data_IF_969528034239
#
_entry.id   IF_969528034239
#
_cell.length_a   1.000
_cell.length_b   1.000
_cell.length_c   1.000
_cell.angle_alpha   90.00
_cell.angle_beta   90.00
_cell.angle_gamma   90.00
#
_symmetry.space_group_name_H-M   'P 1'
#
loop_
_entity.id
_entity.type
_entity.pdbx_description
1 polymer ?
#
# COMPACT_ATOMS: atom_id res chain seq x y z
N UNK A 1 19.05 -4.47 -26.00
CA UNK A 1 18.60 -3.94 -24.91
C UNK A 1 16.97 -4.32 -24.57
N UNK A 2 16.81 -4.59 -23.65
CA UNK A 2 15.77 -5.67 -23.22
C UNK A 2 14.92 -4.32 -23.08
N UNK A 3 13.49 -5.01 -22.78
CA UNK A 3 12.07 -3.84 -22.81
C UNK A 3 11.56 -4.38 -21.57
N UNK A 4 12.15 -5.21 -20.51
CA UNK A 4 11.94 -5.70 -19.44
C UNK A 4 12.64 -6.08 -18.53
N UNK A 5 11.87 -5.99 -16.89
CA UNK A 5 12.90 -6.25 -15.77
C UNK A 5 12.42 -7.19 -14.88
N UNK A 6 12.90 -7.76 -14.51
CA UNK A 6 12.37 -8.98 -13.27
C UNK A 6 12.88 -8.75 -11.79
N UNK A 7 12.40 -8.77 -10.84
CA UNK A 7 12.57 -8.72 -9.74
C UNK A 7 11.87 -10.10 -8.78
N UNK A 8 12.10 -10.61 -7.90
CA UNK A 8 11.27 -11.30 -7.19
C UNK A 8 10.98 -10.84 -5.77
N UNK A 9 10.04 -10.74 -5.10
CA UNK A 9 9.43 -10.54 -4.11
C UNK A 9 9.35 -11.53 -3.04
N UNK A 10 10.01 -12.78 -3.12
CA UNK A 10 9.69 -14.08 -2.30
C UNK A 10 8.30 -14.56 -1.92
N UNK A 11 7.77 -15.68 -1.41
CA UNK A 11 6.49 -16.31 -1.30
C UNK A 11 5.91 -15.26 -0.40
N UNK A 12 4.55 -15.05 -0.08
CA UNK A 12 3.59 -14.45 0.72
C UNK A 12 4.00 -14.34 2.21
N UNK A 13 4.01 -15.66 2.80
CA UNK A 13 4.49 -15.90 3.55
C UNK A 13 6.03 -15.02 4.35
N UNK A 14 6.81 -15.11 3.62
CA UNK A 14 8.05 -13.83 3.72
C UNK A 14 7.64 -12.60 3.71
N UNK A 15 6.51 -12.17 3.34
CA UNK A 15 6.32 -10.41 3.25
C UNK A 15 7.46 -9.23 4.02
N UNK A 16 6.41 -10.19 5.63
CA UNK A 16 6.98 -9.31 7.02
C UNK A 16 8.71 -9.23 6.68
N UNK A 17 9.45 -10.22 6.25
CA UNK A 17 10.64 -9.47 5.97
C UNK A 17 11.44 -8.95 5.81
N UNK A 18 10.69 -7.71 4.92
CA UNK A 18 10.64 -6.62 3.99
C UNK A 18 10.92 -5.51 4.79
N UNK A 19 11.45 -4.46 4.93
CA UNK A 19 11.82 -2.91 5.16
C UNK A 19 11.74 -2.06 4.47
N UNK A 20 11.04 -1.57 3.94
CA UNK A 20 10.79 0.28 2.88
C UNK A 20 9.64 0.97 3.00
N UNK A 21 9.50 2.03 2.19
CA UNK A 21 8.75 2.70 2.40
C UNK A 21 9.01 3.77 1.33
N UNK A 22 8.63 5.21 1.20
CA UNK A 22 8.68 6.34 0.30
C UNK A 22 9.67 7.24 0.59
N UNK A 23 9.15 7.39 2.23
CA UNK A 23 9.33 8.59 3.02
C UNK A 23 9.97 8.01 4.47
N UNK A 24 10.24 9.28 5.46
CA UNK A 24 10.31 8.10 6.86
C UNK A 24 9.24 7.87 7.89
N UNK A 25 8.56 8.53 7.04
CA UNK A 25 6.94 8.51 7.84
C UNK A 25 6.25 7.59 7.47
N UNK A 26 6.58 6.51 6.47
CA UNK A 26 5.72 5.77 6.14
C UNK A 26 6.49 4.56 5.42
N UNK A 27 7.63 4.60 5.81
CA UNK A 27 8.87 3.10 6.06
C UNK A 27 8.99 2.55 7.27
N UNK A 28 8.51 0.89 6.99
CA UNK A 28 8.30 0.66 8.25
C UNK A 28 8.27 -1.47 7.52
N UNK A 29 8.64 -2.23 8.59
CA UNK A 29 8.77 -3.46 8.41
C UNK A 29 7.22 -4.24 7.67
N UNK A 30 8.13 -4.71 6.85
CA UNK A 30 6.57 -5.50 6.19
C UNK A 30 6.31 -5.00 5.22
N UNK A 31 6.94 -4.13 4.30
CA UNK A 31 6.90 -3.05 3.04
C UNK A 31 8.12 -2.92 2.25
N UNK A 32 7.77 -3.02 1.10
CA UNK A 32 8.89 -2.87 -0.11
C UNK A 32 8.13 -2.29 -1.24
N UNK A 33 8.92 -0.96 -1.68
CA UNK A 33 8.62 -0.63 -3.09
C UNK A 33 9.29 -1.27 -4.07
N UNK A 34 8.26 -2.03 -4.73
CA UNK A 34 8.80 -2.88 -6.12
C UNK A 34 9.16 -2.14 -7.14
N UNK A 35 8.92 -1.25 -7.45
CA UNK A 35 9.29 -0.31 -8.62
C UNK A 35 10.41 0.19 -9.07
N UNK A 36 10.75 0.28 -7.88
CA UNK A 36 12.41 0.95 -7.26
C UNK A 36 13.64 -0.33 -7.67
N UNK A 37 13.30 -1.57 -8.13
CA UNK A 37 13.49 -2.69 -8.41
C UNK A 37 13.70 -2.93 -9.74
N UNK A 38 12.61 -2.32 -10.79
CA UNK A 38 12.27 -2.26 -12.11
C UNK A 38 12.52 -1.24 -13.01
N UNK A 39 12.49 -1.15 -14.46
CA UNK A 39 12.94 0.13 -15.19
C UNK A 39 12.15 0.58 -15.23
N UNK A 40 10.87 0.43 -15.29
CA UNK A 40 10.09 0.92 -15.78
C UNK A 40 9.41 2.26 -15.28
N UNK A 41 9.08 3.19 -15.44
CA UNK A 41 8.58 4.72 -14.68
C UNK A 41 7.24 4.89 -15.21
N UNK A 42 6.10 4.00 -15.37
CA UNK A 42 4.49 4.25 -15.70
C UNK A 42 3.86 3.81 -14.51
N UNK A 43 4.12 2.46 -14.31
CA UNK A 43 3.36 1.68 -13.15
C UNK A 43 4.16 1.56 -11.79
N UNK A 44 3.65 2.06 -10.82
CA UNK A 44 4.41 1.24 -9.77
C UNK A 44 3.71 0.34 -8.65
N UNK A 45 4.48 -0.10 -8.04
CA UNK A 45 4.03 -1.13 -6.62
C UNK A 45 4.80 -1.51 -5.83
N UNK A 46 4.15 -1.84 -4.89
CA UNK A 46 4.26 -1.89 -3.55
C UNK A 46 3.53 -3.22 -3.11
N UNK A 47 4.30 -3.86 -2.01
CA UNK A 47 4.22 -5.43 -1.33
C UNK A 47 3.91 -4.73 -0.11
N UNK A 48 2.96 -4.98 1.21
CA UNK A 48 2.65 -4.53 2.49
C UNK A 48 2.03 -5.95 3.49
N UNK A 49 2.75 -6.07 4.37
CA UNK A 49 2.18 -7.02 5.23
C UNK A 49 2.02 -6.50 6.77
N UNK A 50 0.76 -6.55 7.31
CA UNK A 50 0.70 -6.07 8.61
C UNK A 50 0.26 -7.37 9.51
N UNK A 51 0.69 -7.13 10.40
CA UNK A 51 0.34 -8.58 11.98
C UNK A 51 -0.86 -7.97 12.44
N UNK A 52 -1.60 -9.05 12.91
CA UNK A 52 -3.08 -9.01 13.55
C UNK A 52 -2.96 -7.15 14.15
N UNK A 53 -3.33 -6.52 14.24
CA UNK A 53 -3.84 -5.27 15.10
C UNK A 53 -2.92 -4.26 14.85
N UNK A 54 -2.00 -4.74 13.81
CA UNK A 54 -1.28 -2.93 12.86
C UNK A 54 -1.68 -2.34 12.05
N UNK A 55 -1.48 -1.15 12.22
CA UNK A 55 -2.44 -0.50 11.59
C UNK A 55 -1.13 0.98 10.96
N UNK A 56 -1.79 1.55 10.09
CA UNK A 56 -0.82 2.77 9.27
C UNK A 56 -0.44 3.95 10.14
N UNK A 57 -1.50 4.33 10.81
CA UNK A 57 -1.19 5.19 12.03
C UNK A 57 -0.81 6.89 11.44
N UNK A 58 -1.33 6.57 10.06
CA UNK A 58 -1.52 8.07 9.19
C UNK A 58 -2.78 7.79 7.88
N UNK A 59 -3.32 9.21 8.01
CA UNK A 59 -3.80 9.21 6.29
C UNK A 59 -3.04 9.69 5.31
N UNK A 60 -3.66 9.60 4.14
CA UNK A 60 -3.28 10.39 3.05
C UNK A 60 -4.04 9.88 1.91
N UNK A 61 -4.07 11.26 0.62
CA UNK A 61 -4.47 11.47 -0.73
C UNK A 61 -3.76 11.95 -1.37
N UNK A 62 -3.50 11.37 -2.69
CA UNK A 62 -3.00 11.82 -3.64
C UNK A 62 -4.01 13.07 -4.67
N UNK A 63 -3.32 13.67 -5.26
CA UNK A 63 -3.74 14.59 -6.61
C UNK A 63 -3.99 14.70 -7.76
N UNK A 64 -3.39 13.80 -8.34
CA UNK A 64 -2.50 13.15 -9.35
C UNK A 64 -2.72 11.61 -9.48
N UNK A 65 -2.50 11.02 -8.64
CA UNK A 65 -1.97 9.22 -8.94
C UNK A 65 -3.02 8.72 -8.80
N UNK A 66 -3.69 8.49 -9.28
CA UNK A 66 -4.64 6.68 -8.54
C UNK A 66 -3.99 5.27 -8.13
N UNK A 67 -4.87 4.70 -7.61
CA UNK A 67 -4.24 3.43 -6.42
C UNK A 67 -5.10 2.54 -6.67
N UNK A 68 -4.87 0.93 -6.80
CA UNK A 68 -5.40 0.16 -6.77
C UNK A 68 -5.10 -1.08 -5.42
N UNK A 69 -5.56 -0.90 -4.60
CA UNK A 69 -4.89 -2.29 -3.43
C UNK A 69 -6.09 -3.51 -4.19
N UNK A 70 -4.73 -4.37 -4.24
CA UNK A 70 -5.49 -6.26 -4.45
C UNK A 70 -4.77 -6.71 -3.09
N UNK A 71 -5.78 -7.10 -2.21
CA UNK A 71 -5.35 -8.07 -0.61
C UNK A 71 -5.52 -9.44 -1.26
N UNK A 72 -4.57 -10.40 -0.86
CA UNK A 72 -4.55 -11.37 -1.08
C UNK A 72 -4.32 -12.41 -0.03
N UNK A 73 -4.33 -12.25 1.01
CA UNK A 73 -4.88 -13.01 1.91
C UNK A 73 -4.74 -12.11 3.87
N UNK A 74 -5.38 -13.02 4.73
CA UNK A 74 -6.19 -12.18 5.70
C UNK A 74 -7.04 -11.43 5.91
N UNK A 75 -7.70 -11.01 7.22
CA UNK A 75 -8.93 -9.66 7.17
C UNK A 75 -8.64 -8.54 7.62
N UNK A 76 -8.75 -7.47 7.13
CA UNK A 76 -8.83 -6.46 7.11
C UNK A 76 -9.62 -5.42 6.94
N UNK A 77 -9.18 -3.84 7.21
CA UNK A 77 -10.30 -2.76 6.73
C UNK A 77 -9.44 -1.51 6.43
N UNK A 78 -10.13 -0.94 5.51
CA UNK A 78 -9.80 0.48 4.95
C UNK A 78 -10.64 1.71 5.36
N UNK A 79 -10.27 2.65 5.85
CA UNK A 79 -10.41 3.70 5.95
C UNK A 79 -11.20 5.13 4.33
N UNK A 80 -12.00 5.14 4.19
CA UNK A 80 -12.30 5.91 3.03
C UNK A 80 -12.94 7.13 3.05
N UNK A 81 -12.55 8.01 3.28
CA UNK A 81 -12.97 9.58 4.00
C UNK A 81 -13.53 9.03 5.28
N UNK A 82 -14.64 9.14 4.79
CA UNK A 82 -15.76 8.72 6.11
C UNK A 82 -16.64 7.05 6.52
N UNK A 83 -15.83 6.33 5.49
CA UNK A 83 -16.17 5.45 5.41
C UNK A 83 -14.76 3.94 6.19
N UNK A 84 -15.59 3.27 6.40
CA UNK A 84 -14.44 1.93 6.61
C UNK A 84 -15.30 0.86 6.32
N UNK A 85 -14.53 0.39 5.22
CA UNK A 85 -14.84 -1.14 4.71
C UNK A 85 -13.84 -2.02 5.14
N UNK A 86 -14.47 -3.81 4.82
CA UNK A 86 -13.93 -4.75 5.33
C UNK A 86 -13.66 -5.34 3.92
N UNK A 87 -11.81 -5.81 4.25
CA UNK A 87 -11.17 -6.22 3.16
C UNK A 87 -10.62 -7.54 3.31
N UNK A 88 -10.48 -8.86 1.90
CA UNK A 88 -10.00 -9.94 2.69
C UNK A 88 -9.74 -10.45 1.72
N UNK A 89 -9.46 -11.33 1.65
CA UNK A 89 -8.40 -11.94 0.18
C UNK A 89 -9.60 -12.37 -1.28
N UNK A 90 -8.74 -11.47 -1.71
CA UNK A 90 -9.86 -11.17 -3.28
C UNK A 90 -10.54 -9.53 -3.05
N UNK A 91 -10.10 -8.90 -2.51
CA UNK A 91 -10.51 -7.65 -2.16
C UNK A 91 -10.06 -6.75 -3.18
N UNK A 92 -10.78 -6.05 -3.79
CA UNK A 92 -9.58 -5.10 -5.29
C UNK A 92 -10.66 -3.78 -4.91
N UNK A 93 -9.62 -2.25 -4.59
CA UNK A 93 -9.91 -1.23 -4.12
C UNK A 93 -9.29 -0.25 -5.14
N UNK A 94 -10.15 0.33 -5.68
CA UNK A 94 -9.31 1.59 -6.39
C UNK A 94 -9.99 2.94 -6.21
N UNK A 95 -9.01 3.30 -5.54
CA UNK A 95 -9.10 4.65 -4.95
C UNK A 95 -8.37 5.68 -5.67
N UNK A 96 -9.30 6.47 -5.83
CA UNK A 96 -8.78 7.94 -6.77
C UNK A 96 -8.51 8.54 -6.42
N UNK A 97 -8.10 10.10 -7.21
CA UNK A 97 -7.93 11.65 -6.54
C UNK A 97 -8.31 12.17 -5.67
N UNK A 98 -7.67 12.50 -4.64
CA UNK A 98 -8.70 13.55 -3.48
C UNK A 98 -9.37 12.25 -2.26
N UNK A 99 -9.15 11.38 -2.19
CA UNK A 99 -9.66 10.19 -0.97
C UNK A 99 -8.65 10.20 -0.30
N UNK A 100 -8.75 10.34 0.70
CA UNK A 100 -8.47 10.19 1.92
C UNK A 100 -8.34 8.43 2.59
N UNK A 101 -7.31 8.01 2.64
CA UNK A 101 -7.30 6.22 3.23
C UNK A 101 -6.56 5.95 3.94
N UNK A 102 -6.46 5.25 4.82
CA UNK A 102 -5.89 4.58 5.72
C UNK A 102 -6.27 3.10 5.51
N UNK A 103 -5.46 1.92 6.22
CA UNK A 103 -5.85 0.43 6.41
C UNK A 103 -4.89 0.08 7.94
N UNK A 104 -5.75 -0.94 7.94
CA UNK A 104 -5.68 -2.10 9.60
C UNK A 104 -5.51 -3.49 9.07
N UNK A 105 -4.79 -4.36 9.80
CA UNK A 105 -4.76 -5.54 9.81
C UNK A 105 -6.00 -5.50 10.96
N UNK A 106 -6.89 -6.68 11.01
CA UNK A 106 -8.15 -6.60 12.16
C UNK A 106 -7.39 -7.80 13.24
N UNK A 107 -7.28 -7.26 14.56
CA UNK A 107 -6.78 -7.77 15.74
C UNK A 107 -7.02 -9.38 15.63
N UNK A 108 -8.23 -9.72 15.49
CA UNK A 108 -8.98 -11.27 15.29
C UNK A 108 -8.25 -12.05 13.67
N UNK A 109 -7.54 -11.15 12.81
CA UNK A 109 -7.35 -11.87 11.51
C UNK A 109 -6.05 -12.91 11.93
N UNK A 110 -6.99 -14.24 11.24
CA UNK A 110 -6.18 -15.44 11.29
C UNK A 110 -4.49 -15.11 10.51
N UNK A 111 -4.33 -14.36 9.91
CA UNK A 111 -3.12 -14.33 9.63
C UNK A 111 -2.83 -13.25 9.31
N UNK A 112 -1.50 -12.39 9.20
CA UNK A 112 -0.93 -11.48 8.14
C UNK A 112 -1.77 -10.37 7.02
N UNK A 113 -2.24 -9.44 7.08
CA UNK A 113 -3.39 -8.76 5.86
C UNK A 113 -2.03 -8.39 4.93
N UNK A 114 -2.07 -9.05 3.85
CA UNK A 114 -0.88 -9.07 2.59
C UNK A 114 -1.77 -8.44 1.73
N UNK A 115 -0.98 -7.44 0.81
CA UNK A 115 -1.52 -6.67 -0.23
C UNK A 115 -0.71 -6.14 -1.09
N UNK A 116 -1.07 -5.35 -2.49
CA UNK A 116 -0.40 -4.71 -3.32
C UNK A 116 -1.25 -3.64 -3.41
N UNK A 117 -0.52 -2.65 -3.57
CA UNK A 117 -0.98 -1.09 -4.15
C UNK A 117 -0.10 -1.08 -5.43
N UNK A 118 -1.05 -0.89 -6.24
CA UNK A 118 -0.63 -0.54 -7.77
C UNK A 118 -1.10 1.12 -7.93
N UNK A 119 -0.03 1.74 -8.92
CA UNK A 119 -0.13 2.91 -8.71
C UNK A 119 0.41 3.71 -9.92
N UNK A 120 -0.51 4.27 -10.50
CA UNK A 120 -0.33 5.01 -11.91
C UNK A 120 -0.96 6.71 -11.96
N UNK A 121 -0.89 7.37 -12.96
CA UNK A 121 -1.72 8.29 -13.48
C UNK A 121 -0.85 9.50 -13.90
N UNK A 122 0.95 9.50 -13.57
CA UNK A 122 1.32 10.40 -13.47
C UNK A 122 2.59 9.43 -14.59
N UNK A 123 2.83 10.71 -16.02
CA UNK A 123 3.68 9.42 -16.49
C UNK A 123 5.26 10.99 -16.94
N UNK A 124 6.41 10.71 -16.66
CA UNK A 124 7.08 9.54 -15.84
C UNK A 124 6.40 9.29 -14.49
N UNK A 125 6.14 8.42 -13.50
CA UNK A 125 5.78 7.98 -12.02
C UNK A 125 7.31 8.19 -11.65
N UNK A 126 7.13 9.21 -10.66
CA UNK A 126 7.83 9.76 -9.38
C UNK A 126 8.23 8.29 -8.61
N UNK A 127 9.72 8.29 -8.62
CA UNK A 127 10.27 7.83 -7.85
C UNK A 127 9.69 7.39 -6.31
N UNK A 128 9.63 8.77 -5.39
CA UNK A 128 8.67 8.77 -4.62
C UNK A 128 7.61 9.62 -5.00
N UNK A 129 6.64 9.61 -4.38
CA UNK A 129 5.60 10.51 -4.82
C UNK A 129 5.41 11.61 -4.34
N UNK A 130 5.03 12.90 -4.82
CA UNK A 130 5.10 14.32 -4.55
C UNK A 130 3.83 15.09 -4.50
N UNK A 131 2.63 14.06 -4.59
CA UNK A 131 1.27 14.60 -4.88
C UNK A 131 0.61 14.38 -3.34
N UNK A 132 1.19 13.77 -2.22
CA UNK A 132 0.62 13.51 -1.37
C UNK A 132 1.79 13.70 0.17
N UNK A 133 0.80 13.80 1.53
CA UNK A 133 1.64 14.06 2.35
C UNK A 133 0.54 13.12 3.27
N UNK A 134 1.27 12.60 4.67
CA UNK A 134 1.04 11.63 5.54
C UNK A 134 0.57 12.63 6.54
N UNK A 135 -0.89 12.53 6.80
CA UNK A 135 -1.50 13.07 7.88
C UNK A 135 -1.29 12.24 9.46
N UNK A 136 -0.84 12.56 10.29
CA UNK A 136 -0.47 12.15 11.57
C UNK A 136 -1.53 12.17 12.58
N UNK A 137 -2.37 13.71 12.55
CA UNK A 137 -2.80 14.08 13.42
C UNK A 137 -4.89 13.67 13.37
N UNK A 138 -4.96 13.03 12.08
CA UNK A 138 -6.30 12.81 12.34
C UNK A 138 -6.46 11.28 13.12
N UNK A 139 -7.60 11.02 14.02
CA UNK A 139 -7.80 9.90 14.81
C UNK A 139 -7.93 8.71 13.61
N UNK A 140 -7.45 7.27 13.80
CA UNK A 140 -8.01 6.13 13.11
C UNK A 140 -9.34 5.62 13.07
N UNK A 141 -10.08 5.64 12.17
CA UNK A 141 -11.15 5.38 12.30
C UNK A 141 -12.14 4.21 13.12
N UNK A 142 -11.13 3.34 13.52
CA UNK A 142 -11.76 2.35 14.26
C UNK A 142 -11.47 1.68 15.09
#
# INVERSE_FOLDING_TARGET
MSNYSVTNIGPLDSWRDHFGGFVPATTRTGRRVVDHELDGDVIGISATAYEPGEQAGYWHSHSEIDEVYLFLEGEGQMGLDDEVIDVHPGTVVQVGTGVMRTWRCKPDSPTQLRWLCIRAGVIPLPAIPDDAVPITDIPMPW
#
